data_IF_586517959821
#
_entry.id   IF_586517959821
#
_cell.length_a   1.000
_cell.length_b   1.000
_cell.length_c   1.000
_cell.angle_alpha   90.00
_cell.angle_beta   90.00
_cell.angle_gamma   90.00
#
_symmetry.space_group_name_H-M   'P 1'
#
loop_
_entity.id
_entity.type
_entity.pdbx_description
1 polymer ?
#
# COMPACT_ATOMS: atom_id res chain seq x y z
N UNK A 1 38.50 -34.33 32.78
CA UNK A 1 38.18 -32.90 32.56
C UNK A 1 37.92 -32.95 31.20
N UNK A 2 36.68 -33.38 30.69
CA UNK A 2 35.33 -32.39 30.73
C UNK A 2 35.51 -31.16 30.15
N UNK A 3 35.46 -31.07 28.99
CA UNK A 3 33.91 -30.01 28.55
C UNK A 3 33.96 -29.54 27.35
N UNK A 4 32.18 -29.76 26.87
CA UNK A 4 32.05 -29.16 25.67
C UNK A 4 32.21 -29.15 24.66
N UNK A 5 32.33 -29.94 23.93
CA UNK A 5 32.39 -29.57 21.73
C UNK A 5 31.08 -29.46 21.12
N UNK A 6 29.74 -29.86 22.52
CA UNK A 6 28.59 -30.31 21.69
C UNK A 6 27.86 -29.38 22.10
N UNK A 7 27.28 -28.85 21.39
CA UNK A 7 26.05 -27.26 21.30
C UNK A 7 26.84 -25.69 21.25
N UNK A 8 26.94 -25.61 20.05
CA UNK A 8 26.33 -24.81 19.17
C UNK A 8 25.93 -25.16 17.45
N UNK A 9 25.02 -25.57 17.33
CA UNK A 9 24.24 -25.04 15.92
C UNK A 9 24.06 -24.13 16.09
N UNK A 10 24.71 -24.02 14.19
CA UNK A 10 24.72 -22.37 14.03
C UNK A 10 23.40 -21.90 13.93
N UNK A 11 23.30 -21.11 14.67
CA UNK A 11 21.76 -20.12 14.77
C UNK A 11 21.94 -19.43 13.54
N UNK A 12 21.75 -20.12 12.64
CA UNK A 12 21.29 -18.99 11.29
C UNK A 12 20.29 -17.94 11.91
N UNK A 13 20.36 -16.53 12.15
CA UNK A 13 19.71 -15.35 12.68
C UNK A 13 18.28 -15.68 12.85
N UNK A 14 17.06 -15.87 12.83
CA UNK A 14 16.02 -16.40 12.79
C UNK A 14 15.23 -15.18 12.51
N UNK A 15 14.87 -15.49 10.96
CA UNK A 15 14.05 -14.23 9.88
C UNK A 15 12.86 -13.65 11.22
N UNK A 16 13.32 -13.03 11.53
CA UNK A 16 12.57 -12.00 12.28
C UNK A 16 10.92 -12.12 11.21
N UNK A 17 9.85 -12.64 12.14
CA UNK A 17 8.26 -12.60 11.80
C UNK A 17 7.41 -11.67 11.67
N UNK A 18 6.97 -10.82 10.81
CA UNK A 18 5.99 -9.87 10.77
C UNK A 18 4.81 -9.77 10.24
N UNK A 19 3.98 -9.12 10.78
CA UNK A 19 2.24 -8.74 10.03
C UNK A 19 2.73 -7.64 9.51
N UNK A 20 2.13 -8.03 8.45
CA UNK A 20 1.82 -6.94 6.87
C UNK A 20 0.53 -6.84 6.71
N UNK A 21 0.46 -5.65 6.75
CA UNK A 21 -1.17 -5.35 6.67
C UNK A 21 -1.21 -3.87 5.62
N UNK A 22 -2.16 -4.18 3.94
CA UNK A 22 -2.88 -3.20 3.24
C UNK A 22 -4.27 -2.87 4.13
N UNK A 23 -3.65 -1.09 4.55
CA UNK A 23 -5.12 -0.90 4.88
C UNK A 23 -5.56 0.13 3.63
N UNK A 24 -7.00 0.09 2.63
CA UNK A 24 -7.47 0.28 2.03
C UNK A 24 -9.28 0.76 2.53
N UNK A 25 -9.72 2.11 1.62
CA UNK A 25 -10.81 2.02 2.17
C UNK A 25 -12.03 0.67 1.61
N UNK A 26 -11.83 0.00 0.87
CA UNK A 26 -12.54 -1.35 0.80
C UNK A 26 -12.12 -2.59 2.03
N UNK A 27 -11.06 -2.87 2.02
CA UNK A 27 -10.28 -3.54 2.60
C UNK A 27 -9.44 -3.49 3.49
N UNK A 28 -9.43 -4.29 4.34
CA UNK A 28 -8.17 -4.94 5.39
C UNK A 28 -7.59 -6.47 5.29
N UNK A 29 -6.31 -5.84 4.66
CA UNK A 29 -6.06 -7.65 4.27
C UNK A 29 -4.60 -7.69 5.06
N UNK A 30 -4.12 -8.57 5.46
CA UNK A 30 -2.60 -8.66 6.31
C UNK A 30 -1.99 -10.45 5.88
N UNK A 31 -0.84 -10.24 5.97
CA UNK A 31 -0.34 -11.47 5.97
C UNK A 31 1.07 -11.70 6.69
N UNK A 32 0.90 -12.92 7.16
CA UNK A 32 2.55 -12.93 7.74
C UNK A 32 3.79 -13.42 6.93
N UNK A 33 4.70 -12.51 7.22
CA UNK A 33 6.09 -12.61 6.39
C UNK A 33 7.36 -12.93 7.39
N UNK A 34 8.20 -13.71 6.62
CA UNK A 34 8.85 -14.56 7.54
C UNK A 34 10.32 -14.01 6.44
N UNK A 35 11.45 -13.03 7.23
CA UNK A 35 12.76 -13.09 5.80
C UNK A 35 12.47 -12.64 4.29
N UNK A 36 11.02 -11.69 4.06
CA UNK A 36 10.95 -11.06 3.33
C UNK A 36 9.89 -12.28 2.58
N UNK A 37 9.44 -13.35 2.72
CA UNK A 37 8.67 -14.37 2.08
C UNK A 37 7.37 -14.25 2.99
N UNK A 38 6.49 -14.39 2.21
CA UNK A 38 4.81 -14.78 2.68
C UNK A 38 5.10 -16.17 3.43
N UNK A 39 3.64 -16.18 4.64
CA UNK A 39 3.70 -17.49 5.32
C UNK A 39 2.68 -17.93 4.30
N UNK A 40 2.21 -19.04 4.04
CA UNK A 40 1.63 -19.66 3.36
C UNK A 40 0.00 -19.78 4.50
N UNK A 41 -0.97 -19.54 3.87
CA UNK A 41 -2.37 -19.63 4.83
C UNK A 41 -2.37 -18.27 5.77
N UNK A 42 -1.14 -17.58 5.64
CA UNK A 42 -1.14 -16.81 6.91
C UNK A 42 -1.96 -15.86 6.39
N UNK A 43 -2.63 -15.42 5.36
CA UNK A 43 -3.42 -13.98 4.56
C UNK A 43 -5.14 -14.29 5.72
N UNK A 44 -5.19 -13.24 5.97
CA UNK A 44 -6.59 -12.38 6.36
C UNK A 44 -7.14 -11.66 5.54
N UNK A 45 -8.50 -11.72 5.42
CA UNK A 45 -8.84 -10.04 5.01
C UNK A 45 -10.45 -10.02 5.45
N UNK A 46 -10.48 -8.71 5.69
CA UNK A 46 -12.09 -7.75 6.47
C UNK A 46 -12.36 -6.72 5.26
N UNK A 47 -13.35 -7.25 4.75
CA UNK A 47 -14.14 -5.92 3.91
C UNK A 47 -14.50 -4.94 4.69
N UNK A 48 -14.49 -3.85 4.44
CA UNK A 48 -14.51 -2.18 5.14
C UNK A 48 -16.31 -2.26 4.38
N UNK A 49 -17.00 -2.60 5.21
CA UNK A 49 -18.86 -1.78 4.89
C UNK A 49 -18.60 -0.20 5.06
N UNK A 50 -19.22 0.35 4.09
CA UNK A 50 -19.30 1.58 3.63
C UNK A 50 -19.02 2.37 2.53
N UNK A 51 -20.54 2.61 2.04
CA UNK A 51 -20.12 3.19 0.53
C UNK A 51 -20.37 4.41 0.58
N UNK A 52 -18.87 4.88 0.07
CA UNK A 52 -19.07 6.11 -0.08
C UNK A 52 -17.52 6.45 -1.01
N UNK A 53 -17.39 7.09 -2.18
CA UNK A 53 -16.17 7.67 -2.70
C UNK A 53 -15.31 8.70 -2.44
N UNK A 54 -15.84 9.15 -0.68
CA UNK A 54 -15.03 9.83 0.25
C UNK A 54 -15.09 9.35 1.84
N UNK A 55 -14.56 8.72 1.67
CA UNK A 55 -13.27 9.00 2.55
C UNK A 55 -13.03 9.37 3.63
N UNK A 56 -13.54 8.76 4.85
CA UNK A 56 -13.52 8.55 6.13
C UNK A 56 -12.81 7.33 6.49
N UNK A 57 -11.44 7.31 7.52
CA UNK A 57 -10.55 6.22 7.53
C UNK A 57 -10.74 5.37 8.55
N UNK A 58 -11.98 5.95 9.02
CA UNK A 58 -12.48 5.19 10.55
C UNK A 58 -12.79 3.57 10.47
N UNK A 59 -13.45 3.67 9.75
CA UNK A 59 -14.33 1.86 9.05
C UNK A 59 -12.94 1.24 8.83
N UNK A 60 -12.16 1.36 8.12
CA UNK A 60 -11.20 1.06 7.90
C UNK A 60 -9.97 0.48 9.52
N UNK A 61 -10.13 1.32 10.24
CA UNK A 61 -9.30 1.31 11.77
C UNK A 61 -10.25 0.56 12.86
N UNK A 62 -11.76 0.65 12.42
CA UNK A 62 -12.36 -0.47 13.57
C UNK A 62 -11.81 -1.97 12.67
N UNK A 63 -12.19 -2.07 11.39
CA UNK A 63 -12.01 -3.49 10.87
C UNK A 63 -10.26 -3.71 11.00
N UNK A 64 -9.50 -3.03 11.31
CA UNK A 64 -7.66 -2.89 11.66
C UNK A 64 -7.77 -3.58 12.97
N UNK A 65 -8.46 -2.76 13.79
CA UNK A 65 -8.41 -3.24 15.32
C UNK A 65 -9.21 -4.96 15.62
N UNK A 66 -10.61 -4.97 15.05
CA UNK A 66 -10.94 -5.98 14.36
C UNK A 66 -10.16 -7.73 13.94
N UNK A 67 -9.21 -7.08 13.24
CA UNK A 67 -8.10 -8.01 12.84
C UNK A 67 -7.16 -8.76 13.56
N UNK A 68 -6.70 -6.85 14.11
CA UNK A 68 -5.68 -7.67 15.20
C UNK A 68 -6.15 -8.15 16.81
N UNK A 69 -7.33 -7.89 17.04
CA UNK A 69 -7.75 -8.33 17.59
C UNK A 69 -8.23 -10.72 17.77
N UNK A 70 -8.63 -10.70 16.20
CA UNK A 70 -8.58 -12.38 16.01
C UNK A 70 -7.20 -13.46 16.90
N UNK A 71 -7.72 -14.34 17.42
CA UNK A 71 -6.93 -15.16 18.52
C UNK A 71 -4.88 -15.23 18.59
N UNK A 72 -5.36 -15.69 16.89
CA UNK A 72 -4.23 -15.88 16.33
C UNK A 72 -3.19 -14.96 15.92
N UNK A 73 -3.61 -13.79 15.49
CA UNK A 73 -2.93 -12.61 15.63
C UNK A 73 -2.95 -11.98 16.81
N UNK A 74 -3.76 -11.84 17.77
CA UNK A 74 -3.70 -11.06 19.19
C UNK A 74 -2.62 -11.71 20.12
N UNK A 75 -2.47 -13.53 19.98
CA UNK A 75 -1.05 -13.83 20.54
C UNK A 75 0.26 -13.84 20.15
N UNK A 76 0.01 -13.94 18.91
CA UNK A 76 1.48 -13.93 18.10
C UNK A 76 2.52 -12.12 18.62
N UNK A 77 1.51 -11.50 18.50
CA UNK A 77 2.29 -10.04 18.68
C UNK A 77 3.28 -9.39 17.62
N UNK A 78 2.92 -10.29 16.75
CA UNK A 78 3.76 -9.75 15.65
C UNK A 78 4.51 -8.15 15.60
N UNK A 79 5.40 -7.85 15.04
CA UNK A 79 5.84 -6.27 14.51
C UNK A 79 4.82 -6.41 13.68
N UNK A 80 4.19 -4.70 13.47
CA UNK A 80 3.16 -4.54 12.41
C UNK A 80 3.86 -3.33 11.52
N UNK A 81 3.82 -3.67 9.95
CA UNK A 81 4.03 -3.27 9.04
C UNK A 81 2.61 -2.78 7.95
N UNK A 82 2.61 -1.46 8.11
CA UNK A 82 1.24 -1.27 7.28
C UNK A 82 1.60 -0.34 6.17
N UNK A 83 1.10 -0.54 5.05
CA UNK A 83 0.79 -0.24 3.71
C UNK A 83 -0.68 1.02 3.40
N UNK A 84 -0.49 2.09 3.23
CA UNK A 84 -1.65 2.88 2.96
C UNK A 84 -1.70 2.91 1.27
N UNK A 85 -3.16 2.50 1.04
CA UNK A 85 -3.55 3.14 0.02
C UNK A 85 -3.46 4.14 -0.83
N UNK A 86 -3.21 4.43 -1.92
CA UNK A 86 -2.67 5.65 -2.39
C UNK A 86 -4.27 7.09 -2.10
N UNK A 87 -5.16 6.17 -1.56
CA UNK A 87 -6.16 6.69 -1.14
C UNK A 87 -5.98 8.13 0.00
N UNK A 88 -5.35 7.61 0.89
CA UNK A 88 -4.55 7.98 2.47
C UNK A 88 -3.40 8.38 2.02
N UNK A 89 -2.71 8.18 1.26
CA UNK A 89 -1.23 8.50 1.10
C UNK A 89 -1.38 9.82 -0.11
N UNK A 90 -1.49 10.51 0.02
CA UNK A 90 -0.56 11.48 -1.19
C UNK A 90 0.65 11.67 -1.67
N UNK A 91 1.10 11.27 -3.02
CA UNK A 91 2.66 10.96 -3.21
C UNK A 91 2.45 12.07 -4.49
N UNK A 92 3.55 12.83 -4.57
CA UNK A 92 3.96 14.39 -5.55
C UNK A 92 5.74 14.34 -5.47
N UNK A 93 5.98 14.56 -6.46
CA UNK A 93 7.15 15.13 -6.62
C UNK A 93 7.54 16.60 -6.43
N UNK A 94 8.51 16.79 -5.08
CA UNK A 94 8.84 18.68 -5.05
C UNK A 94 9.99 19.01 -5.90
N UNK A 95 10.52 19.95 -6.13
CA UNK A 95 11.54 20.20 -6.85
C UNK A 95 12.88 20.61 -6.03
N UNK A 96 13.79 20.68 -6.06
CA UNK A 96 14.67 20.80 -5.62
C UNK A 96 14.79 21.99 -4.82
N UNK A 97 15.10 22.15 -3.83
CA UNK A 97 15.46 23.76 -3.54
C UNK A 97 16.79 23.65 -2.04
N UNK A 98 17.00 24.47 -2.20
CA UNK A 98 17.90 24.65 -0.59
C UNK A 98 17.27 25.01 1.07
N UNK A 99 16.69 25.24 0.90
CA UNK A 99 15.46 24.66 2.02
C UNK A 99 15.71 23.03 2.42
N UNK A 100 15.69 22.50 1.60
CA UNK A 100 16.11 20.93 1.76
C UNK A 100 17.57 20.84 2.63
N UNK A 101 18.11 21.80 2.64
CA UNK A 101 19.51 20.93 3.05
C UNK A 101 19.49 21.23 4.78
N UNK A 102 18.10 21.37 5.71
CA UNK A 102 18.33 21.70 6.92
C UNK A 102 16.67 20.98 7.57
N UNK A 103 16.63 20.31 8.36
CA UNK A 103 15.33 19.87 8.62
C UNK A 103 14.03 20.75 8.84
N UNK A 104 14.22 21.51 9.83
CA UNK A 104 13.02 22.67 9.88
C UNK A 104 12.61 23.41 8.65
N UNK A 105 13.80 23.80 7.71
CA UNK A 105 13.25 24.44 6.53
C UNK A 105 12.75 23.71 5.27
N UNK A 106 13.37 22.25 5.28
CA UNK A 106 12.90 21.19 4.65
C UNK A 106 11.29 20.92 5.13
N UNK A 107 10.62 20.57 6.03
CA UNK A 107 9.44 19.78 6.81
C UNK A 107 8.38 21.27 5.80
N UNK A 108 9.36 22.47 6.28
CA UNK A 108 7.98 23.38 5.91
C UNK A 108 7.71 23.58 4.55
N UNK A 109 8.77 23.57 3.57
CA UNK A 109 8.60 23.96 2.13
C UNK A 109 8.29 22.79 1.74
N UNK A 110 8.11 21.07 2.21
CA UNK A 110 7.29 20.19 1.79
C UNK A 110 5.74 20.21 2.33
N UNK A 111 5.71 20.81 3.14
CA UNK A 111 4.21 20.93 3.46
C UNK A 111 3.58 22.08 2.68
N UNK A 112 4.76 23.41 2.38
CA UNK A 112 3.39 24.26 1.31
C UNK A 112 3.35 23.69 0.11
N UNK A 113 4.82 22.74 -0.61
CA UNK A 113 4.33 21.74 -1.86
C UNK A 113 3.45 21.11 -1.48
N UNK A 114 2.81 20.39 -0.47
CA UNK A 114 1.66 19.58 -0.21
C UNK A 114 0.03 20.72 -0.15
N UNK A 115 0.66 21.58 0.57
CA UNK A 115 -0.62 22.61 0.58
C UNK A 115 -0.92 23.46 -0.77
N UNK A 116 0.29 23.47 -1.47
CA UNK A 116 0.37 24.09 -2.94
C UNK A 116 -0.89 23.02 -3.79
N UNK A 117 -0.83 22.09 -3.87
CA UNK A 117 -1.76 20.94 -4.67
C UNK A 117 -2.68 20.39 -4.17
N UNK A 118 -3.06 20.52 -2.69
CA UNK A 118 -4.33 19.76 -2.19
C UNK A 118 -4.90 20.79 -0.89
N UNK A 119 -4.82 22.18 -1.45
CA UNK A 119 -4.78 22.94 -0.55
C UNK A 119 -5.14 23.25 1.00
N UNK A 120 -6.23 23.44 1.68
CA UNK A 120 -6.08 23.21 2.73
C UNK A 120 -6.05 22.13 3.69
N UNK A 121 -6.69 21.30 3.23
CA UNK A 121 -6.72 19.91 3.66
C UNK A 121 -5.49 19.18 3.96
N UNK A 122 -4.66 19.83 3.06
CA UNK A 122 -2.64 19.47 3.21
C UNK A 122 -2.60 19.77 4.56
N UNK A 123 -2.77 21.15 5.21
CA UNK A 123 -2.13 21.38 6.91
C UNK A 123 -2.23 20.74 7.25
N UNK A 124 -2.92 19.74 7.75
CA UNK A 124 -3.46 18.70 8.68
C UNK A 124 -2.32 17.12 8.43
N UNK A 125 -1.50 17.21 7.20
CA UNK A 125 -1.02 16.29 7.13
C UNK A 125 0.25 16.13 7.65
N UNK A 126 1.23 14.82 8.08
CA UNK A 126 1.94 14.78 8.00
C UNK A 126 2.60 14.71 6.71
N UNK A 127 3.58 15.08 6.53
CA UNK A 127 4.35 15.22 5.25
C UNK A 127 5.70 14.95 5.18
N UNK A 128 5.95 13.49 4.78
CA UNK A 128 7.97 12.81 4.64
C UNK A 128 7.97 13.04 3.15
N UNK A 129 9.33 13.50 3.27
CA UNK A 129 10.04 13.02 1.91
C UNK A 129 10.82 12.23 1.42
N UNK A 130 11.78 11.69 0.41
CA UNK A 130 12.66 10.55 0.32
C UNK A 130 14.07 11.20 0.87
N UNK A 131 15.09 10.53 0.54
CA UNK A 131 16.30 11.10 0.51
C UNK A 131 16.89 11.36 -0.56
N UNK A 132 16.25 12.16 -1.65
CA UNK A 132 17.34 12.07 -2.65
C UNK A 132 18.36 13.42 -2.60
N UNK A 133 19.17 12.65 -3.56
CA UNK A 133 20.67 14.00 -3.29
C UNK A 133 20.48 15.10 -4.22
N UNK A 134 21.41 16.20 -3.45
CA UNK A 134 21.55 17.34 -4.20
C UNK A 134 21.18 17.62 -5.38
N UNK A 135 20.57 18.65 -5.63
CA UNK A 135 20.03 19.26 -6.82
C UNK A 135 18.78 18.21 -7.33
N UNK A 136 18.12 16.70 -7.25
CA UNK A 136 17.21 16.43 -7.16
C UNK A 136 15.95 16.56 -7.12
N UNK A 137 14.93 16.79 -7.74
CA UNK A 137 13.63 15.74 -7.13
C UNK A 137 13.31 15.46 -5.92
N UNK A 138 12.38 15.52 -5.17
CA UNK A 138 12.39 14.64 -3.82
C UNK A 138 10.37 14.05 -4.03
N UNK A 139 10.62 12.60 -3.94
CA UNK A 139 9.42 12.12 -3.59
C UNK A 139 9.14 12.18 -2.53
N UNK A 140 7.21 12.73 -2.09
CA UNK A 140 7.31 13.57 -0.83
C UNK A 140 5.75 12.84 -0.78
N UNK A 141 5.62 12.01 0.42
CA UNK A 141 4.28 11.20 0.87
C UNK A 141 3.67 12.33 1.99
N UNK A 142 2.27 12.54 1.56
CA UNK A 142 1.27 13.24 2.68
C UNK A 142 0.00 12.85 3.24
N UNK A 143 0.50 12.03 4.84
CA UNK A 143 -0.89 11.41 4.96
C UNK A 143 -1.45 12.21 5.96
N UNK A 144 -3.14 12.58 6.69
CA UNK A 144 -3.64 13.10 7.43
C UNK A 144 -2.72 12.48 8.53
N UNK A 145 -2.53 13.24 9.52
CA UNK A 145 -2.10 13.10 10.88
C UNK A 145 -2.76 12.69 11.93
N UNK A 146 -4.47 12.76 11.77
CA UNK A 146 -5.11 11.92 12.88
C UNK A 146 -5.30 10.88 12.19
N UNK A 147 -5.34 10.46 11.11
CA UNK A 147 -4.98 8.44 10.71
C UNK A 147 -3.39 8.19 11.10
N UNK A 148 -2.66 8.95 10.96
CA UNK A 148 -1.39 8.38 11.40
C UNK A 148 -1.35 7.75 12.90
N UNK A 149 -1.61 8.81 13.44
CA UNK A 149 -2.10 8.52 14.61
C UNK A 149 -3.03 7.37 15.45
N UNK A 150 -4.18 7.61 14.99
CA UNK A 150 -5.55 6.49 15.09
C UNK A 150 -4.57 5.19 14.53
N UNK A 151 -3.97 5.01 13.50
CA UNK A 151 -3.52 3.68 13.42
C UNK A 151 -2.21 3.19 14.48
N UNK A 152 -1.12 4.17 15.09
CA UNK A 152 -0.41 3.94 16.18
C UNK A 152 -1.20 3.65 17.48
N UNK A 153 -2.08 4.54 17.83
CA UNK A 153 -2.98 3.95 19.07
C UNK A 153 -3.51 2.51 18.52
N UNK A 154 -4.43 2.29 17.86
CA UNK A 154 -4.82 0.89 17.38
C UNK A 154 -3.37 -0.34 17.01
N UNK A 155 -2.72 -0.07 17.20
CA UNK A 155 -1.61 -0.76 17.06
C UNK A 155 -1.43 -1.16 18.77
N UNK A 156 -0.85 0.10 19.34
CA UNK A 156 -0.52 -0.38 20.52
C UNK A 156 -1.56 -0.67 21.69
N UNK A 157 -2.46 -0.68 21.56
CA UNK A 157 -3.92 -1.22 22.30
C UNK A 157 -4.21 -2.58 22.01
N UNK A 158 -3.72 -2.94 20.51
CA UNK A 158 -3.50 -4.53 20.39
C UNK A 158 -2.38 -5.21 21.07
N UNK A 159 -1.22 -4.23 21.36
CA UNK A 159 0.02 -4.72 21.75
C UNK A 159 0.76 -4.71 20.81
N UNK A 160 0.38 -4.11 19.30
CA UNK A 160 1.45 -4.78 18.55
C UNK A 160 3.06 -3.10 18.22
N UNK A 161 3.63 -3.80 18.27
CA UNK A 161 4.79 -2.84 18.05
C UNK A 161 4.82 -2.51 16.41
N UNK A 162 4.08 -1.08 15.92
CA UNK A 162 4.17 -0.78 15.20
C UNK A 162 5.40 -0.08 14.39
N UNK A 163 6.02 -0.64 13.32
CA UNK A 163 7.62 -0.27 12.75
C UNK A 163 7.34 0.58 12.03
N UNK A 164 6.12 0.26 10.93
CA UNK A 164 6.56 1.25 9.29
C UNK A 164 5.32 1.62 9.72
N UNK A 165 4.81 2.76 8.42
CA UNK A 165 3.85 2.95 8.29
C UNK A 165 4.13 3.76 6.73
N UNK A 166 3.56 3.06 5.69
CA UNK A 166 4.18 3.54 4.46
C UNK A 166 3.20 3.62 3.52
N UNK A 167 3.39 4.45 2.25
CA UNK A 167 2.72 4.37 1.17
C UNK A 167 2.55 2.91 0.30
N UNK A 168 1.91 2.52 -0.15
CA UNK A 168 1.34 1.22 -1.24
C UNK A 168 2.75 0.98 -1.97
N UNK A 169 2.48 2.25 -2.44
CA UNK A 169 3.57 1.77 -3.78
C UNK A 169 5.16 1.74 -3.37
N UNK A 170 5.61 2.46 -2.52
CA UNK A 170 6.65 2.17 -2.03
C UNK A 170 6.74 -0.21 -1.21
N UNK A 171 5.66 -0.24 -0.46
CA UNK A 171 5.46 -1.84 -1.04
C UNK A 171 5.74 -2.39 -2.26
N UNK A 172 4.98 -1.78 -2.79
CA UNK A 172 5.21 -2.63 -4.42
C UNK A 172 6.58 -2.28 -4.99
N UNK A 173 6.89 -1.35 -5.28
CA UNK A 173 8.71 -1.08 -5.53
C UNK A 173 9.31 -2.09 -4.86
N UNK A 174 9.63 -2.30 -3.36
CA UNK A 174 10.27 -2.99 -3.03
C UNK A 174 10.35 -4.65 -3.47
N UNK A 175 9.00 -5.37 -3.34
CA UNK A 175 8.25 -6.30 -4.43
C UNK A 175 9.03 -6.25 -5.89
N UNK A 176 8.96 -5.55 -6.31
CA UNK A 176 9.19 -5.44 -7.97
C UNK A 176 10.94 -5.22 -7.57
N UNK A 177 11.64 -4.92 -6.77
CA UNK A 177 12.74 -4.88 -6.63
C UNK A 177 13.64 -6.53 -6.33
N UNK A 178 12.72 -7.30 -5.56
CA UNK A 178 12.97 -8.47 -4.80
C UNK A 178 12.41 -9.56 -5.56
N UNK A 179 11.62 -9.13 -6.92
CA UNK A 179 11.21 -10.17 -8.08
C UNK A 179 12.37 -10.19 -9.11
N UNK A 180 13.23 -9.28 -8.86
CA UNK A 180 14.32 -9.03 -10.30
C UNK A 180 15.46 -10.05 -10.09
N UNK A 181 16.07 -10.67 -11.09
CA UNK A 181 17.22 -11.55 -10.67
C UNK A 181 18.30 -10.15 -10.32
N UNK A 182 19.24 -10.96 -9.09
CA UNK A 182 20.28 -10.05 -8.21
C UNK A 182 21.21 -10.12 -9.37
N UNK A 183 21.27 -10.18 -10.67
CA UNK A 183 22.92 -10.11 -11.61
C UNK A 183 22.56 -8.88 -12.07
N UNK A 184 23.54 -7.56 -12.24
CA UNK A 184 23.25 -6.65 -13.23
C UNK A 184 23.37 -6.59 -14.37
N UNK A 185 22.30 -6.29 -14.99
CA UNK A 185 22.63 -5.85 -16.11
C UNK A 185 23.01 -5.14 -16.81
N UNK A 186 24.55 -5.87 -17.51
CA UNK A 186 25.40 -5.19 -17.63
C UNK A 186 24.98 -3.41 -18.59
N UNK A 187 25.08 -2.37 -17.66
CA UNK A 187 24.25 -1.39 -18.95
C UNK A 187 22.50 -1.01 -17.89
N UNK A 188 22.71 -1.02 -16.92
CA UNK A 188 21.32 -1.33 -15.88
C UNK A 188 21.36 0.19 -15.17
N UNK A 189 22.62 0.90 -15.49
CA UNK A 189 22.73 1.99 -14.29
C UNK A 189 22.18 3.18 -15.16
N UNK A 190 21.48 3.11 -16.12
CA UNK A 190 20.86 3.91 -17.25
C UNK A 190 18.92 3.84 -17.33
N UNK A 191 19.18 2.62 -17.28
CA UNK A 191 17.72 1.63 -17.69
C UNK A 191 16.65 2.21 -16.92
N UNK A 192 15.68 3.18 -17.79
CA UNK A 192 14.67 3.66 -16.86
C UNK A 192 13.01 2.91 -16.87
N UNK A 193 12.68 2.23 -16.05
CA UNK A 193 11.65 1.36 -15.75
C UNK A 193 10.26 2.07 -15.51
N UNK A 194 9.82 1.64 -14.93
CA UNK A 194 7.98 2.04 -14.50
C UNK A 194 7.00 0.99 -14.44
N UNK A 195 6.34 1.18 -12.90
CA UNK A 195 5.31 0.58 -12.00
C UNK A 195 4.10 0.77 -11.68
N UNK A 196 3.07 0.29 -12.54
CA UNK A 196 1.88 0.50 -12.38
C UNK A 196 0.83 -0.10 -11.26
N UNK A 197 1.02 0.69 -10.49
CA UNK A 197 -0.44 0.03 -8.61
C UNK A 197 -1.80 0.49 -9.27
N UNK A 198 -2.51 -0.52 -9.44
CA UNK A 198 -3.79 -0.61 -9.42
C UNK A 198 -4.15 -0.93 -7.96
N UNK A 199 -5.33 -0.12 -7.98
CA UNK A 199 -6.20 -0.16 -6.43
C UNK A 199 -7.72 -0.16 -7.06
N UNK A 200 -8.48 -0.34 -6.04
CA UNK A 200 -9.92 -0.25 -6.71
C UNK A 200 -10.30 1.41 -7.01
N UNK A 201 -10.82 1.99 -7.85
CA UNK A 201 -11.08 2.72 -8.63
C UNK A 201 -9.92 4.00 -9.07
N UNK A 202 -8.49 3.43 -9.04
CA UNK A 202 -7.20 4.43 -9.32
C UNK A 202 -6.21 3.50 -9.96
N UNK A 203 -5.29 3.93 -10.91
CA UNK A 203 -4.29 3.80 -11.28
C UNK A 203 -3.25 4.79 -11.18
N UNK A 204 -2.15 3.98 -10.22
CA UNK A 204 -0.76 4.78 -9.91
C UNK A 204 0.28 4.45 -10.77
N UNK A 205 0.95 5.45 -11.72
CA UNK A 205 1.82 5.03 -12.39
C UNK A 205 3.26 5.97 -11.80
N UNK A 206 4.41 5.06 -11.89
CA UNK A 206 5.43 5.71 -11.04
C UNK A 206 6.79 5.38 -12.58
N UNK A 207 7.41 6.69 -12.84
CA UNK A 207 8.51 5.85 -13.53
C UNK A 207 10.01 5.99 -12.78
N UNK A 208 10.61 5.17 -12.86
CA UNK A 208 11.64 4.34 -12.14
C UNK A 208 13.12 4.50 -12.64
N UNK A 209 14.26 5.33 -11.95
CA UNK A 209 15.62 5.63 -12.41
C UNK A 209 16.28 5.46 -11.43
N UNK A 210 17.24 4.39 -11.15
CA UNK A 210 18.05 3.95 -10.17
C UNK A 210 17.94 3.84 -9.13
N UNK A 211 16.20 2.94 -8.93
CA UNK A 211 15.77 2.51 -8.09
C UNK A 211 15.16 3.86 -7.35
N UNK A 212 14.95 4.82 -7.94
CA UNK A 212 14.25 5.64 -7.81
C UNK A 212 12.96 6.76 -8.33
N UNK A 213 12.15 7.37 -7.48
CA UNK A 213 10.80 7.65 -8.63
C UNK A 213 11.05 9.18 -9.07
N UNK A 214 11.03 8.74 -10.33
CA UNK A 214 11.53 10.34 -11.12
C UNK A 214 10.28 11.01 -11.65
N UNK A 215 9.03 10.02 -12.00
CA UNK A 215 8.33 10.86 -12.59
C UNK A 215 6.72 9.90 -11.80
N UNK A 216 5.68 10.39 -11.27
CA UNK A 216 4.39 9.97 -10.88
C UNK A 216 3.24 10.24 -11.47
N UNK A 217 2.22 9.61 -11.49
CA UNK A 217 0.91 10.26 -12.09
C UNK A 217 -0.04 9.40 -11.05
N UNK A 218 -1.43 9.37 -11.12
CA UNK A 218 -2.20 8.87 -10.68
C UNK A 218 -3.84 9.58 -11.24
N UNK A 219 -4.37 8.35 -11.47
CA UNK A 219 -5.63 8.93 -12.14
C UNK A 219 -6.94 7.74 -11.73
N UNK A 220 -7.78 8.54 -11.50
CA UNK A 220 -9.50 7.69 -11.42
C UNK A 220 -9.12 6.11 -12.26
N UNK A 221 -9.76 5.07 -12.01
CA UNK A 221 -9.88 4.23 -12.98
C UNK A 221 -11.16 3.14 -12.20
N UNK A 222 -11.62 2.57 -13.48
CA UNK A 222 -13.01 1.81 -13.06
C UNK A 222 -12.14 0.00 -13.08
N UNK A 223 -13.19 -0.39 -13.00
CA UNK A 223 -13.08 -1.85 -12.89
C UNK A 223 -12.63 -2.43 -14.48
N UNK A 224 -12.93 -1.79 -15.39
CA UNK A 224 -11.99 -1.83 -16.22
C UNK A 224 -10.48 -1.55 -16.49
N UNK A 225 -9.91 -1.15 -15.41
CA UNK A 225 -8.36 -1.21 -15.61
C UNK A 225 -7.52 -1.13 -16.65
N UNK A 226 -7.57 -2.82 -17.00
CA UNK A 226 -7.07 -3.49 -18.04
C UNK A 226 -6.79 -2.37 -19.43
N UNK A 227 -8.27 -2.39 -19.88
CA UNK A 227 -8.23 -1.14 -20.87
C UNK A 227 -8.02 0.52 -20.60
N UNK A 228 -7.65 0.72 -19.34
CA UNK A 228 -7.62 2.40 -19.36
C UNK A 228 -5.86 2.06 -18.80
N UNK A 229 -5.51 1.38 -18.76
CA UNK A 229 -4.02 1.21 -17.98
C UNK A 229 -3.30 1.91 -19.63
N UNK A 230 -3.08 1.15 -20.97
CA UNK A 230 -3.04 1.20 -21.71
C UNK A 230 -3.41 3.20 -22.57
N UNK A 231 -4.02 3.79 -22.19
CA UNK A 231 -4.55 4.87 -22.10
C UNK A 231 -3.61 5.75 -21.54
N UNK A 232 -4.13 5.74 -20.27
CA UNK A 232 -3.26 6.52 -19.25
C UNK A 232 -2.08 6.66 -19.33
N UNK A 233 -1.23 5.28 -19.74
CA UNK A 233 -0.14 5.45 -20.41
C UNK A 233 0.31 6.34 -21.40
N UNK A 234 -0.63 6.24 -22.87
CA UNK A 234 -0.11 6.92 -23.79
C UNK A 234 -0.23 8.56 -23.21
N UNK A 235 -1.57 9.00 -22.34
CA UNK A 235 -1.97 10.45 -21.91
C UNK A 235 -0.38 10.33 -21.20
N UNK A 236 -0.20 10.18 -20.67
CA UNK A 236 1.27 10.31 -19.72
C UNK A 236 2.67 10.83 -20.44
N UNK A 237 2.97 9.45 -21.40
CA UNK A 237 3.94 9.84 -22.20
C UNK A 237 3.71 11.07 -23.11
N UNK A 238 2.85 11.44 -23.93
CA UNK A 238 2.24 13.21 -24.14
C UNK A 238 2.45 14.08 -23.56
N UNK A 239 2.84 13.83 -22.50
CA UNK A 239 3.12 15.20 -21.25
C UNK A 239 4.38 14.86 -21.00
N UNK A 240 4.75 13.75 -20.99
CA UNK A 240 6.56 13.19 -20.63
C UNK A 240 7.02 12.94 -21.63
N UNK A 241 7.62 13.00 -23.25
CA UNK A 241 7.97 12.28 -23.83
C UNK A 241 8.81 11.55 -23.74
N UNK A 242 9.90 11.96 -22.83
CA UNK A 242 11.29 10.77 -22.31
C UNK A 242 10.69 9.13 -21.95
N UNK A 243 8.98 9.37 -21.42
CA UNK A 243 8.86 8.04 -20.88
C UNK A 243 8.54 6.87 -21.92
N UNK A 244 8.48 7.48 -23.02
CA UNK A 244 7.79 6.36 -24.06
C UNK A 244 8.70 5.40 -24.69
N UNK A 245 10.37 6.00 -23.96
CA UNK A 245 11.30 4.73 -24.18
C UNK A 245 11.34 3.87 -23.42
N UNK A 246 10.08 3.67 -21.94
CA UNK A 246 10.14 2.64 -21.41
C UNK A 246 9.71 1.34 -22.23
N UNK A 247 10.45 0.33 -22.21
CA UNK A 247 9.09 -0.51 -23.32
C UNK A 247 9.12 -1.46 -22.09
N UNK A 248 9.21 -1.76 -20.75
CA UNK A 248 8.54 -2.69 -19.71
C UNK A 248 8.08 -2.08 -18.53
N UNK A 249 6.59 -1.94 -18.63
CA UNK A 249 5.95 -1.65 -17.54
C UNK A 249 5.65 -2.72 -16.49
N UNK A 250 5.90 -2.70 -15.31
CA UNK A 250 5.85 -4.18 -13.84
C UNK A 250 4.41 -3.24 -13.96
N UNK A 251 3.14 -4.28 -13.46
CA UNK A 251 1.92 -3.94 -13.24
C UNK A 251 1.09 -4.65 -11.39
N UNK A 252 1.28 -4.13 -10.61
CA UNK A 252 0.90 -4.88 -9.64
C UNK A 252 -0.72 -4.61 -9.18
N UNK A 253 -1.35 -5.84 -9.51
CA UNK A 253 -2.86 -5.45 -9.19
C UNK A 253 -3.20 -5.96 -7.98
N UNK A 254 -3.76 -4.86 -7.10
CA UNK A 254 -5.09 -4.66 -5.96
C UNK A 254 -5.64 -4.38 -6.24
N UNK A 255 -6.51 -4.53 -6.90
CA UNK A 255 -8.23 -3.99 -7.75
C UNK A 255 -8.71 -5.29 -6.94
N UNK A 256 -8.55 -6.76 -7.04
CA UNK A 256 -9.27 -7.24 -6.48
C UNK A 256 -9.96 -7.37 -5.29
N UNK A 257 -11.20 -7.37 -5.21
CA UNK A 257 -11.87 -7.77 -3.89
C UNK A 257 -12.35 -9.17 -4.41
N UNK A 258 -12.34 -10.51 -3.48
CA UNK A 258 -13.56 -11.41 -3.64
C UNK A 258 -14.90 -10.52 -3.04
N UNK A 259 -15.83 -10.89 -3.78
CA UNK A 259 -17.35 -9.97 -3.18
C UNK A 259 -17.50 -10.60 -1.76
N UNK A 260 -17.25 -9.75 -1.03
CA UNK A 260 -18.56 -9.94 0.13
C UNK A 260 -19.92 -9.74 -0.58
N UNK A 261 -20.91 -11.00 -0.80
CA UNK A 261 -22.29 -11.34 -1.00
C UNK A 261 -22.49 -10.45 -2.29
N UNK A 262 -22.06 -10.73 -3.68
CA UNK A 262 -22.38 -10.97 -4.70
C UNK A 262 -23.49 -12.13 -4.66
N UNK A 263 -24.57 -12.17 -5.22
CA UNK A 263 -25.18 -12.93 -5.92
C UNK A 263 -24.53 -13.35 -7.05
N UNK A 264 -24.87 -14.78 -7.25
CA UNK A 264 -24.26 -15.35 -8.79
C UNK A 264 -24.82 -14.12 -10.20
N UNK A 265 -23.35 -14.35 -11.01
CA UNK A 265 -23.39 -13.46 -11.70
C UNK A 265 -24.26 -12.25 -12.68
N UNK A 266 -25.04 -11.89 -12.64
CA UNK A 266 -25.78 -10.59 -13.70
C UNK A 266 -24.67 -10.19 -14.67
N UNK A 267 -25.38 -10.94 -15.90
CA UNK A 267 -24.49 -10.84 -17.12
C UNK A 267 -23.88 -9.53 -17.76
N UNK A 268 -23.07 -9.00 -16.90
CA UNK A 268 -22.21 -7.89 -17.49
C UNK A 268 -20.93 -8.02 -18.69
N UNK A 269 -21.50 -8.80 -20.01
CA UNK A 269 -21.43 -8.38 -21.06
C UNK A 269 -20.64 -6.87 -21.30
N UNK A 270 -19.21 -7.65 -21.21
CA UNK A 270 -18.26 -6.49 -21.49
C UNK A 270 -16.76 -6.64 -21.82
N UNK A 271 -16.73 -7.03 -23.58
CA UNK A 271 -15.19 -7.53 -23.47
C UNK A 271 -14.33 -6.73 -22.92
N UNK A 272 -13.56 -7.58 -22.04
CA UNK A 272 -12.23 -7.02 -21.14
C UNK A 272 -11.02 -7.80 -22.21
N UNK A 273 -10.19 -7.03 -22.79
CA UNK A 273 -8.92 -7.84 -23.30
C UNK A 273 -8.59 -8.53 -22.35
N UNK A 274 -8.78 -9.53 -22.22
CA UNK A 274 -7.99 -10.34 -20.91
C UNK A 274 -6.60 -10.87 -20.92
N UNK A 275 -6.11 -10.01 -21.51
CA UNK A 275 -4.46 -9.90 -21.62
C UNK A 275 -3.71 -8.74 -22.06
N UNK A 276 -3.10 -8.25 -21.09
CA UNK A 276 -2.73 -6.51 -21.15
C UNK A 276 -1.72 -6.80 -22.52
N UNK A 277 -1.29 -5.67 -23.12
CA UNK A 277 -1.07 -4.99 -24.29
C UNK A 277 0.96 -5.61 -23.43
N UNK A 278 2.14 -6.12 -24.77
CA UNK A 278 3.21 -6.71 -24.31
C UNK A 278 4.41 -5.82 -23.68
N UNK A 279 3.82 -4.31 -23.74
CA UNK A 279 4.52 -3.65 -22.54
C UNK A 279 3.95 -3.55 -21.17
N UNK A 280 2.83 -4.26 -21.13
CA UNK A 280 2.61 -4.04 -19.13
C UNK A 280 3.09 -5.93 -18.97
N UNK A 281 3.69 -5.91 -18.00
CA UNK A 281 3.55 -7.48 -17.62
C UNK A 281 3.11 -7.19 -15.88
N UNK A 282 2.28 -8.28 -15.46
CA UNK A 282 1.67 -8.31 -13.79
C UNK A 282 3.18 -8.60 -13.22
N UNK A 283 2.96 -8.34 -12.16
CA UNK A 283 3.93 -8.34 -11.15
C UNK A 283 3.28 -9.15 -10.08
N UNK A 284 4.34 -9.56 -9.07
CA UNK A 284 3.85 -10.21 -7.55
C UNK A 284 3.17 -9.50 -6.97
N UNK A 285 1.94 -9.55 -6.22
CA UNK A 285 1.31 -9.08 -5.48
C UNK A 285 2.00 -8.96 -4.13
N UNK A 286 2.72 -7.87 -3.47
CA UNK A 286 3.47 -8.23 -2.22
C UNK A 286 2.62 -8.44 -1.29
N UNK A 287 1.22 -8.65 -0.95
CA UNK A 287 0.58 -9.68 -0.31
C UNK A 287 -0.05 -10.69 -0.56
N UNK A 288 0.66 -11.63 -1.55
CA UNK A 288 0.60 -12.86 -1.97
C UNK A 288 -0.77 -12.89 -2.94
N UNK A 289 -0.99 -14.08 -3.48
CA UNK A 289 -2.27 -14.49 -4.05
C UNK A 289 -3.41 -14.71 -3.08
N UNK A 290 -4.56 -13.94 -3.51
CA UNK A 290 -5.51 -14.01 -3.03
C UNK A 290 -6.04 -14.81 -1.41
N UNK A 291 -6.19 -13.91 -0.49
CA UNK A 291 -6.69 -14.23 0.66
C UNK A 291 -8.04 -15.22 0.53
N UNK A 292 -8.18 -16.03 1.83
CA UNK A 292 -9.65 -16.29 1.99
C UNK A 292 -10.34 -15.45 2.84
N UNK A 293 -10.61 -15.08 2.55
CA UNK A 293 -12.04 -13.88 3.06
C UNK A 293 -12.53 -14.36 4.67
N UNK A 294 -12.62 -13.97 5.48
CA UNK A 294 -13.13 -14.02 6.55
C UNK A 294 -14.22 -13.19 6.97
N UNK A 295 -15.33 -13.48 6.64
CA UNK A 295 -16.79 -12.86 6.76
C UNK A 295 -16.74 -12.15 8.57
N UNK A 296 -16.67 -11.10 8.58
CA UNK A 296 -17.20 -10.30 9.79
C UNK A 296 -18.23 -11.35 10.51
N UNK A 297 -18.26 -11.68 11.40
CA UNK A 297 -19.57 -12.04 12.15
C UNK A 297 -20.66 -10.76 11.76
N UNK A 298 -22.07 -11.09 11.97
CA UNK A 298 -23.02 -9.89 11.35
C UNK A 298 -22.74 -9.74 12.97
N UNK A 299 -22.87 -7.85 12.84
CA UNK A 299 -23.48 -7.44 14.23
C UNK A 299 -24.85 -7.60 14.36
N UNK A 300 -25.15 -8.32 15.85
CA UNK A 300 -26.27 -8.51 16.53
C UNK A 300 -26.71 -6.75 16.24
N UNK A 301 -28.47 -7.08 15.28
CA UNK A 301 -29.10 -5.86 16.10
C UNK A 301 -29.71 -5.30 17.54
N UNK A 302 -29.14 -4.35 17.88
CA UNK A 302 -29.20 -3.51 19.18
C UNK A 302 -30.72 -3.85 20.03
N UNK A 303 -31.26 -4.73 20.57
CA UNK A 303 -32.79 -4.81 21.18
C UNK A 303 -32.96 -3.66 21.68
N UNK A 304 -33.43 -2.35 21.35
CA UNK A 304 -34.32 -1.55 21.98
C UNK A 304 -35.32 -2.05 22.80
N UNK A 305 -34.94 -1.49 23.90
CA UNK A 305 -36.36 -1.86 25.23
C UNK A 305 -37.62 -1.74 25.05
N UNK A 306 -38.22 -2.74 25.67
CA UNK A 306 -39.52 -2.47 26.16
C UNK A 306 -39.77 -1.44 26.99
N UNK A 307 -40.88 -0.81 26.67
CA UNK A 307 -41.13 0.01 27.54
C UNK A 307 -42.16 -0.27 28.64
N UNK A 308 -41.67 -0.24 30.53
CA UNK A 308 -42.27 -0.64 31.35
C UNK A 308 -42.87 0.64 31.84
N UNK A 309 -44.54 0.49 31.94
CA UNK A 309 -45.46 1.54 32.17
C UNK A 309 -45.76 1.27 33.43
N UNK A 310 -45.57 1.59 34.81
CA UNK A 310 -46.27 1.29 35.83
C UNK A 310 -47.02 2.31 36.29
N UNK A 311 -48.52 2.12 36.82
CA UNK A 311 -49.17 2.71 37.75
C UNK A 311 -50.02 4.20 36.85
#
# INVERSE_FOLDING_TARGET
MVSLIERFAALVPLAQRRLRVLLSPQQVLCVVSQGGRLVEGSARQIAVGGAGAGGHWQAAIDALRTLLQQPDIATAKLPLEISLSGRWSQLVLAPWSDALLSEPSASRFLQTQMAALYGENARGWSVVGDDAPYGHTRLVCGVDSTLLQALKDVATECGHACRVIEPLLATAMRALEASQPKRPRKGAADAVGALALIEPGRITMAALRDGRIVAIQSQPASEAWRLELPQAWQRWTLRAPELATIEQIAVTDLSALPPAHAPAPATALHLVPGALPSRFHLNANPFGERATASAAPPQAPSSTAKPEVAA
#
